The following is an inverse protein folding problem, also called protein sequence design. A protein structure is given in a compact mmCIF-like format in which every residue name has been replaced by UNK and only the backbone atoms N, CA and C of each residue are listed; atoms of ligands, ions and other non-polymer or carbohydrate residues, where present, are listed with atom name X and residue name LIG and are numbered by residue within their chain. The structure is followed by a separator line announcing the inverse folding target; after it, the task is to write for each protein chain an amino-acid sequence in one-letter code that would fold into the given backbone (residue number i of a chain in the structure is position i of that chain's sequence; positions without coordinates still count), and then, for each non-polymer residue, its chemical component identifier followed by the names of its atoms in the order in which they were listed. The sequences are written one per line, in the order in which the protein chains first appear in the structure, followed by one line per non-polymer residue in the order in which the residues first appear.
data_IF_910918208126
#
_entry.id   IF_910918208126
#
_cell.length_a   1.000
_cell.length_b   1.000
_cell.length_c   1.000
_cell.angle_alpha   90.00
_cell.angle_beta   90.00
_cell.angle_gamma   90.00
#
_symmetry.space_group_name_H-M   'P 1'
#
loop_
_entity.id
_entity.type
_entity.pdbx_description
1 polymer ?
#
# COMPACT_ATOMS: atom_id res chain seq x y z
N UNK A 1 6.33 -8.25 -20.14
CA UNK A 1 5.04 -7.93 -19.30
C UNK A 1 5.42 -6.55 -19.17
N UNK A 2 4.30 -5.27 -19.48
CA UNK A 2 4.48 -4.09 -18.52
C UNK A 2 3.89 -3.67 -17.04
N UNK A 3 4.85 -3.24 -16.49
CA UNK A 3 4.64 -3.63 -15.01
C UNK A 3 4.00 -1.80 -14.64
N UNK A 4 3.01 -1.68 -14.29
CA UNK A 4 2.34 -0.73 -13.76
C UNK A 4 2.41 -0.40 -12.40
N UNK A 5 2.76 0.88 -11.95
CA UNK A 5 2.13 1.24 -10.59
C UNK A 5 0.80 1.83 -10.58
N UNK A 6 -0.21 1.44 -10.27
CA UNK A 6 -1.76 2.05 -9.96
C UNK A 6 -1.39 2.89 -8.65
N UNK A 7 -2.00 4.51 -8.86
CA UNK A 7 -2.04 4.99 -7.69
C UNK A 7 -3.16 5.74 -7.73
N UNK A 8 -3.98 5.99 -6.37
CA UNK A 8 -5.64 6.65 -6.18
C UNK A 8 -4.88 7.60 -5.66
N UNK A 9 -5.90 9.01 -6.43
CA UNK A 9 -5.41 10.29 -5.28
C UNK A 9 -3.82 10.56 -5.50
N UNK A 10 -3.49 11.58 -4.50
CA UNK A 10 -2.12 11.83 -3.97
C UNK A 10 -1.52 12.06 -2.82
N UNK A 11 -0.84 11.96 -2.72
CA UNK A 11 0.12 12.24 -1.20
C UNK A 11 0.01 13.86 -0.75
N UNK A 12 0.31 13.98 -1.65
CA UNK A 12 0.03 16.12 -1.87
C UNK A 12 -1.19 16.55 -1.46
N UNK A 13 -2.86 15.75 -1.61
CA UNK A 13 -3.57 15.94 -1.17
C UNK A 13 -4.14 15.78 -0.12
N UNK A 14 -3.93 14.61 -0.01
CA UNK A 14 -4.07 13.81 1.52
C UNK A 14 -3.43 15.04 2.58
N UNK A 15 -2.14 15.09 2.41
CA UNK A 15 -1.33 16.38 3.74
C UNK A 15 -2.08 17.79 3.28
N UNK A 16 -2.92 18.13 2.23
CA UNK A 16 -3.47 19.17 2.55
C UNK A 16 -4.87 19.17 2.95
N UNK A 17 -5.39 17.88 3.81
CA UNK A 17 -5.96 17.48 4.66
C UNK A 17 -7.56 17.44 3.82
N UNK A 18 -7.74 16.84 2.27
CA UNK A 18 -8.65 16.12 2.02
C UNK A 18 -8.69 14.81 2.24
N UNK A 19 -9.39 14.54 3.36
CA UNK A 19 -9.62 13.10 3.84
C UNK A 19 -10.29 12.02 3.35
N UNK A 20 -11.38 12.39 2.81
CA UNK A 20 -12.59 11.67 2.35
C UNK A 20 -12.27 10.43 1.28
N UNK A 21 -12.87 9.05 1.43
CA UNK A 21 -12.46 8.50 0.87
C UNK A 21 -13.51 8.57 -0.55
N UNK A 22 -13.07 8.47 -1.69
CA UNK A 22 -12.95 8.33 -3.10
C UNK A 22 -13.20 7.23 -4.01
N UNK A 23 -12.55 6.47 -3.31
CA UNK A 23 -12.60 5.05 -4.10
C UNK A 23 -12.61 3.44 -2.75
N UNK A 24 -13.06 2.73 -3.33
CA UNK A 24 -13.54 1.85 -2.31
C UNK A 24 -12.15 0.76 -2.15
N UNK A 25 -11.83 -0.10 -1.60
CA UNK A 25 -10.88 -0.79 -1.04
C UNK A 25 -10.61 -2.42 -2.24
N UNK A 26 -12.47 -2.82 -2.45
CA UNK A 26 -12.76 -3.83 -3.88
C UNK A 26 -12.31 -2.96 -5.39
N UNK A 27 -12.19 -2.00 -5.29
CA UNK A 27 -11.54 -1.25 -6.51
C UNK A 27 -10.35 -1.48 -6.57
N UNK A 28 -9.37 -1.09 -5.71
CA UNK A 28 -8.04 -1.35 -5.18
C UNK A 28 -7.59 -2.26 -5.95
N UNK A 29 -8.22 -3.60 -5.37
CA UNK A 29 -8.03 -4.77 -5.34
C UNK A 29 -7.68 -5.24 -7.08
N UNK A 30 -8.79 -4.84 -7.71
CA UNK A 30 -8.74 -5.08 -9.12
C UNK A 30 -7.33 -4.36 -10.17
N UNK A 31 -6.73 -3.44 -9.54
CA UNK A 31 -5.53 -2.77 -10.09
C UNK A 31 -4.23 -3.38 -9.39
N UNK A 32 -4.19 -4.47 -8.18
CA UNK A 32 -3.07 -4.51 -7.48
C UNK A 32 -3.71 -5.64 -6.51
N UNK A 33 -2.32 -6.67 -6.05
CA UNK A 33 -2.43 -7.54 -5.12
C UNK A 33 -1.16 -7.09 -3.97
N UNK A 34 -0.30 -5.98 -3.84
CA UNK A 34 0.63 -5.52 -3.24
C UNK A 34 0.48 -4.19 -3.43
N UNK A 35 0.45 -3.63 -1.85
CA UNK A 35 0.56 -2.26 -2.04
C UNK A 35 0.00 -1.56 -0.59
N UNK A 36 -0.03 0.01 -0.47
CA UNK A 36 -0.09 0.70 1.03
C UNK A 36 -1.28 1.69 0.56
N UNK A 37 -1.72 1.95 1.51
CA UNK A 37 -3.22 2.66 1.24
C UNK A 37 -3.59 3.05 3.25
N UNK A 38 -4.21 4.57 2.72
CA UNK A 38 -4.95 4.76 4.07
C UNK A 38 -6.86 4.36 4.47
N UNK A 39 -7.29 4.66 5.19
CA UNK A 39 -9.20 4.89 5.35
C UNK A 39 -9.47 6.51 5.19
N UNK A 40 -10.80 6.34 5.10
CA UNK A 40 -11.48 7.69 5.04
C UNK A 40 -10.95 8.69 6.56
N UNK A 41 -10.28 9.92 6.46
CA UNK A 41 -10.09 10.54 7.86
C UNK A 41 -8.50 10.12 8.14
N UNK A 42 -7.45 9.45 7.21
CA UNK A 42 -6.28 9.27 7.22
C UNK A 42 -6.51 8.22 8.76
N UNK A 43 -8.01 6.82 8.63
CA UNK A 43 -7.97 6.44 9.89
C UNK A 43 -6.69 5.30 9.64
N UNK A 44 -5.85 5.04 10.31
CA UNK A 44 -4.49 3.80 10.29
C UNK A 44 -4.21 3.77 8.86
N UNK A 45 -3.68 2.78 8.96
CA UNK A 45 -2.59 2.47 7.58
C UNK A 45 -3.70 0.68 7.21
N UNK A 46 -3.16 1.19 5.54
CA UNK A 46 -4.23 -0.15 5.03
C UNK A 46 -2.85 -1.05 4.53
N UNK A 47 -2.99 -2.13 4.58
CA UNK A 47 -1.71 -3.01 3.92
C UNK A 47 -2.52 -3.87 2.28
N UNK A 48 -2.59 -4.19 1.89
CA UNK A 48 -2.46 -4.91 0.60
C UNK A 48 -0.83 -6.18 0.34
N UNK A 49 -1.54 -6.67 0.73
CA UNK A 49 -0.50 -7.92 0.51
C UNK A 49 -1.55 -9.82 0.15
N UNK A 50 -0.68 -10.00 -1.08
CA UNK A 50 -1.43 -11.11 -1.63
C UNK A 50 -2.74 -11.16 -1.90
N UNK A 51 -3.42 -9.80 -2.82
CA UNK A 51 -4.90 -9.99 -3.13
C UNK A 51 -5.59 -10.08 -2.08
N UNK A 52 -5.15 -9.49 0.13
CA UNK A 52 -5.95 -9.71 0.27
C UNK A 52 -6.12 -7.83 0.93
N UNK A 53 -6.24 -7.27 1.75
CA UNK A 53 -6.35 -5.82 2.74
C UNK A 53 -6.34 -5.92 3.87
N UNK A 54 -5.85 -5.31 4.26
CA UNK A 54 -5.69 -5.21 6.48
C UNK A 54 -5.54 -4.09 6.39
N UNK A 55 -5.98 -3.66 7.89
CA UNK A 55 -6.48 -2.77 8.58
C UNK A 55 -5.62 -2.50 10.01
N UNK A 56 -4.60 -1.86 10.39
CA UNK A 56 -4.21 -1.38 11.34
C UNK A 56 -4.55 -0.34 12.09
N UNK A 57 -5.31 -0.17 13.22
CA UNK A 57 -5.58 1.54 13.56
C UNK A 57 -4.70 1.76 14.53
N UNK A 58 -5.30 3.14 15.11
CA UNK A 58 -4.21 3.81 16.46
C UNK A 58 -4.85 2.99 18.03
N UNK A 59 -5.56 2.19 17.85
CA UNK A 59 -6.30 1.13 18.79
C UNK A 59 -5.53 -0.19 18.96
N UNK A 60 -4.74 0.00 18.37
CA UNK A 60 -3.36 -1.64 18.29
C UNK A 60 -4.80 -2.50 17.43
N UNK A 61 -5.97 -2.69 16.26
CA UNK A 61 -6.71 -3.56 16.25
C UNK A 61 -5.83 -3.99 14.44
N UNK A 62 -5.88 -4.43 14.85
CA UNK A 62 -5.69 -5.51 13.19
C UNK A 62 -6.78 -6.47 12.15
N UNK A 63 -7.33 -6.33 11.58
CA UNK A 63 -8.60 -7.02 10.64
C UNK A 63 -8.49 -7.10 9.19
N UNK A 64 -8.76 -8.05 8.61
CA UNK A 64 -9.00 -8.23 7.05
C UNK A 64 -10.12 -7.06 6.73
N UNK A 65 -9.87 -6.34 5.72
CA UNK A 65 -11.14 -5.38 5.38
C UNK A 65 -12.00 -6.08 4.40
N UNK A 66 -13.21 -5.63 4.65
CA UNK A 66 -14.45 -6.38 3.55
C UNK A 66 -14.15 -6.13 2.68
N UNK A 67 -14.05 -4.55 1.97
CA UNK A 67 -13.71 -4.19 0.71
C UNK A 67 -14.45 -2.89 0.44
N UNK A 68 -15.89 -2.86 0.95
CA UNK A 68 -16.60 -1.74 0.90
C UNK A 68 -16.25 -0.51 1.76
N UNK A 69 -14.99 -0.79 2.88
CA UNK A 69 -13.91 0.47 3.35
C UNK A 69 -13.80 1.65 2.02
N UNK A 70 -13.90 2.94 2.44
CA UNK A 70 -13.24 3.86 1.69
C UNK A 70 -12.13 4.77 1.59
N UNK A 71 -11.22 4.81 0.94
CA UNK A 71 -9.69 5.50 0.62
C UNK A 71 -9.73 6.96 -0.37
N UNK A 72 -9.04 7.30 0.57
CA UNK A 72 -8.43 8.83 0.26
C UNK A 72 -7.48 8.94 -0.76
N UNK A 73 -6.53 7.50 -0.64
CA UNK A 73 -5.12 7.90 -1.04
C UNK A 73 -4.76 5.70 -1.25
N UNK A 74 -4.45 5.63 -1.87
CA UNK A 74 -3.31 4.44 -1.96
C UNK A 74 -2.97 4.51 -3.43
N UNK A 75 -1.65 3.33 -3.12
CA UNK A 75 -0.73 3.03 -4.33
C UNK A 75 -0.86 1.07 -4.24
N UNK A 76 -0.83 0.36 -5.22
CA UNK A 76 -0.99 -0.78 -5.52
C UNK A 76 -0.51 -1.37 -7.12
N UNK A 77 0.01 -2.63 -7.07
CA UNK A 77 0.47 -3.02 -8.23
C UNK A 77 0.40 -4.65 -8.42
N UNK A 78 -0.24 -5.05 -9.82
CA UNK A 78 0.12 -6.76 -9.67
C UNK A 78 1.59 -7.17 -9.54
N UNK A 79 2.21 -7.48 -8.39
CA UNK A 79 3.83 -7.70 -7.89
C UNK A 79 3.85 -8.50 -8.81
N UNK A 80 5.58 -8.69 -9.97
CA UNK A 80 5.74 -10.00 -10.10
C UNK A 80 7.25 -9.52 -10.27
N UNK A 81 8.23 -9.83 -9.63
CA UNK A 81 9.27 -9.87 -9.25
C UNK A 81 10.37 -9.70 -9.72
N UNK A 82 10.85 -8.73 -10.59
CA UNK A 82 12.36 -9.18 -11.64
C UNK A 82 13.15 -9.48 -10.70
N UNK A 83 13.60 -9.13 -9.59
CA UNK A 83 15.11 -9.87 -8.64
C UNK A 83 14.34 -10.30 -7.65
N UNK A 84 15.43 -11.41 -6.73
CA UNK A 84 14.86 -11.67 -5.22
C UNK A 84 16.94 -11.80 -4.78
N UNK A 85 16.20 -11.45 -3.73
CA UNK A 85 17.90 -11.72 -2.77
C UNK A 85 17.44 -12.08 -1.60
N UNK A 86 18.11 -12.88 -0.70
CA UNK A 86 18.24 -12.62 0.60
C UNK A 86 18.98 -12.29 1.16
N UNK A 87 18.73 -11.63 2.63
CA UNK A 87 19.40 -11.03 3.60
C UNK A 87 19.04 -11.63 5.30
N UNK A 88 19.82 -11.42 5.86
CA UNK A 88 19.69 -11.32 7.14
C UNK A 88 20.59 -10.31 8.01
N UNK A 89 20.22 -10.03 9.81
CA UNK A 89 21.15 -9.46 10.50
C UNK A 89 21.31 -7.39 9.88
N UNK A 90 20.76 -7.04 9.01
CA UNK A 90 20.87 -5.48 8.36
C UNK A 90 19.72 -4.68 8.68
N UNK A 91 20.14 -3.35 9.12
CA UNK A 91 19.25 -2.45 9.29
C UNK A 91 18.69 -2.06 7.96
N UNK A 92 16.85 -1.64 8.07
CA UNK A 92 16.32 -0.90 7.05
C UNK A 92 17.36 -0.19 6.51
N UNK A 93 18.06 0.64 5.85
CA UNK A 93 19.09 1.49 5.25
C UNK A 93 19.92 0.55 4.83
N UNK A 94 20.49 -0.33 5.82
CA UNK A 94 21.58 -1.00 4.76
C UNK A 94 21.09 -1.72 3.74
N UNK A 95 19.58 -2.64 3.62
CA UNK A 95 19.07 -2.86 2.84
C UNK A 95 18.40 -2.52 1.44
N UNK A 96 18.11 -1.08 1.72
CA UNK A 96 17.63 0.14 1.25
C UNK A 96 18.96 0.21 0.27
N UNK A 97 20.05 0.90 0.83
CA UNK A 97 20.98 0.86 0.27
C UNK A 97 21.20 -0.34 -0.85
N UNK A 98 21.47 -1.76 -0.82
CA UNK A 98 21.46 -2.92 -1.52
C UNK A 98 20.86 -2.67 -2.63
N UNK A 99 19.02 -2.58 -2.03
CA UNK A 99 18.43 -2.37 -3.38
C UNK A 99 18.75 -1.13 -4.70
N UNK A 100 19.12 -0.18 -3.74
CA UNK A 100 19.14 1.46 -4.84
C UNK A 100 20.13 0.65 -5.96
N UNK A 101 21.65 -0.16 -5.45
CA UNK A 101 22.59 -0.42 -5.78
C UNK A 101 22.29 -1.36 -7.27
N UNK A 102 21.72 -2.15 -7.44
CA UNK A 102 20.79 -2.98 -8.19
C UNK A 102 19.51 -2.84 -9.19
N UNK A 103 19.58 -1.12 -9.51
CA UNK A 103 18.63 -0.47 -10.03
C UNK A 103 19.62 0.28 -10.80
#
# INVERSE_FOLDING_TARGET
MTNVLYQHGTLGTLMAGLLKGTASINELLQHGDLGIATLTGSNGEVIFLDGKAYHANEHKEFVELKGDELTPYATVTKFVADTSYETKDKSSEAVLQKLRKRC
#
